data_IF_639862973516
#
_entry.id   IF_639862973516
#
_cell.length_a   1.000
_cell.length_b   1.000
_cell.length_c   1.000
_cell.angle_alpha   90.00
_cell.angle_beta   90.00
_cell.angle_gamma   90.00
#
_symmetry.space_group_name_H-M   'P 1'
#
loop_
_entity.id
_entity.type
_entity.pdbx_description
1 polymer ?
#
# COMPACT_ATOMS: atom_id res chain seq x y z
N UNK A 1 0.70 4.57 31.93
CA UNK A 1 -0.20 3.31 31.54
C UNK A 1 1.03 3.39 30.12
N UNK A 2 0.58 1.59 29.30
CA UNK A 2 1.27 0.85 28.60
C UNK A 2 0.70 1.66 26.94
N UNK A 3 1.55 1.72 26.30
CA UNK A 3 1.03 2.19 24.96
C UNK A 3 1.55 0.88 23.52
N UNK A 4 0.41 0.35 23.33
CA UNK A 4 0.81 -0.27 22.15
C UNK A 4 0.37 -0.05 20.65
N UNK A 5 1.54 0.30 19.63
CA UNK A 5 1.01 0.48 18.26
C UNK A 5 1.11 -0.62 17.05
N UNK A 6 0.41 -0.71 16.75
CA UNK A 6 0.21 -1.89 15.69
C UNK A 6 -0.34 -1.61 14.28
N UNK A 7 0.65 -1.63 13.29
CA UNK A 7 0.60 -1.45 11.89
C UNK A 7 1.25 -2.25 10.76
N UNK A 8 0.89 -2.74 9.80
CA UNK A 8 1.28 -2.80 8.44
C UNK A 8 2.71 -2.30 7.77
N UNK A 9 2.17 -1.25 8.03
CA UNK A 9 3.41 -0.12 7.42
C UNK A 9 3.45 0.61 8.25
N UNK A 10 4.97 0.45 9.32
CA UNK A 10 5.60 1.40 10.06
C UNK A 10 6.15 2.58 9.42
N UNK A 11 6.30 2.73 8.54
CA UNK A 11 7.45 3.75 8.01
C UNK A 11 7.60 3.20 6.38
N UNK A 12 6.14 3.57 5.66
CA UNK A 12 5.40 3.43 4.48
C UNK A 12 6.63 3.97 2.98
N UNK A 13 7.03 5.50 3.31
CA UNK A 13 7.71 5.95 2.55
C UNK A 13 9.06 6.15 2.99
N UNK A 14 9.34 6.38 4.13
CA UNK A 14 10.46 6.25 4.35
C UNK A 14 11.07 6.11 6.17
N UNK A 15 12.25 5.71 6.62
CA UNK A 15 13.02 5.10 7.83
C UNK A 15 12.81 6.31 8.66
N UNK A 16 12.63 7.57 8.61
CA UNK A 16 11.99 8.62 9.11
C UNK A 16 10.78 8.81 10.16
N UNK A 17 9.91 7.77 9.18
CA UNK A 17 8.98 7.68 9.80
C UNK A 17 8.33 7.01 11.19
N UNK A 18 9.66 6.24 11.19
CA UNK A 18 9.89 5.42 12.59
C UNK A 18 9.67 6.15 14.29
N UNK A 19 10.86 7.48 14.00
CA UNK A 19 10.28 8.37 14.68
C UNK A 19 9.53 9.03 16.04
N UNK A 20 8.41 9.00 14.78
CA UNK A 20 6.90 9.38 14.94
C UNK A 20 6.55 8.66 16.17
N UNK A 21 6.56 7.38 15.81
CA UNK A 21 6.50 5.70 16.49
C UNK A 21 7.07 5.78 17.93
N UNK A 22 8.19 5.64 17.44
CA UNK A 22 9.50 5.60 18.92
C UNK A 22 8.85 6.76 19.52
N UNK A 23 8.75 7.76 19.44
CA UNK A 23 8.56 9.54 20.49
C UNK A 23 7.22 8.79 20.97
N UNK A 24 5.93 8.63 20.15
CA UNK A 24 4.93 8.28 21.17
C UNK A 24 4.79 6.97 21.73
N UNK A 25 5.69 5.63 21.55
CA UNK A 25 5.95 5.42 22.59
C UNK A 25 7.07 5.39 23.65
N UNK A 26 7.67 6.58 23.54
CA UNK A 26 8.08 7.12 25.16
C UNK A 26 9.54 6.43 25.09
N UNK A 27 10.06 6.30 23.69
CA UNK A 27 11.60 6.35 23.46
C UNK A 27 12.35 7.06 22.91
N UNK A 28 13.31 7.06 21.86
CA UNK A 28 13.91 8.61 21.69
C UNK A 28 12.81 10.04 20.59
N UNK A 29 12.80 10.74 20.91
CA UNK A 29 12.17 11.88 20.55
C UNK A 29 12.33 11.99 18.86
N UNK A 30 11.25 12.24 17.81
CA UNK A 30 11.91 12.30 16.62
C UNK A 30 12.85 13.12 16.19
N UNK A 31 13.49 14.43 16.47
CA UNK A 31 14.33 15.46 16.50
C UNK A 31 15.79 14.76 16.83
N UNK A 32 15.52 13.94 18.15
CA UNK A 32 16.92 13.43 18.40
C UNK A 32 16.88 11.95 17.72
N UNK A 33 16.51 11.41 17.43
CA UNK A 33 16.49 10.45 16.58
C UNK A 33 17.33 10.36 14.68
N UNK A 34 16.59 12.03 14.39
CA UNK A 34 17.43 12.35 13.18
C UNK A 34 18.65 12.68 13.32
N UNK A 35 18.76 13.38 14.01
CA UNK A 35 20.11 13.85 14.29
C UNK A 35 21.07 12.89 15.08
N UNK A 36 20.87 11.75 15.52
CA UNK A 36 21.57 10.54 15.58
C UNK A 36 21.73 9.76 14.36
N UNK A 37 20.96 9.07 13.68
CA UNK A 37 21.24 8.38 12.78
C UNK A 37 21.01 8.66 11.60
N UNK A 38 20.54 10.12 10.96
CA UNK A 38 19.74 10.79 9.58
C UNK A 38 21.27 11.73 9.86
N UNK A 39 21.15 11.65 8.31
CA UNK A 39 21.64 12.80 7.82
C UNK A 39 21.07 13.37 7.03
N UNK A 40 20.73 15.62 7.14
CA UNK A 40 20.02 15.89 5.56
C UNK A 40 21.15 16.55 4.30
N UNK A 41 20.03 16.22 3.48
CA UNK A 41 20.97 16.23 1.79
C UNK A 41 20.62 17.57 1.44
N UNK A 42 20.36 18.58 2.41
CA UNK A 42 19.83 19.76 1.58
C UNK A 42 20.74 20.32 1.96
N UNK A 43 22.02 20.63 2.01
CA UNK A 43 23.01 20.90 2.00
C UNK A 43 24.24 20.84 1.31
N UNK A 44 23.97 19.47 1.03
CA UNK A 44 25.26 18.23 -0.18
C UNK A 44 24.77 17.80 -0.92
N UNK A 45 24.79 17.75 -2.07
CA UNK A 45 23.89 17.08 -3.46
C UNK A 45 24.66 15.57 -3.39
N UNK A 46 24.86 14.55 -2.21
CA UNK A 46 25.15 13.27 -2.47
C UNK A 46 23.96 12.57 -3.43
N UNK A 47 24.51 12.74 -4.35
CA UNK A 47 23.57 11.79 -6.06
C UNK A 47 23.32 10.69 -5.40
N UNK A 48 24.07 9.84 -4.78
CA UNK A 48 23.75 8.83 -4.10
C UNK A 48 22.15 9.17 -3.41
N UNK A 49 21.88 9.81 -3.01
CA UNK A 49 20.74 10.26 -2.28
C UNK A 49 19.51 11.18 -3.13
N UNK A 50 20.03 11.30 -4.21
CA UNK A 50 18.93 12.16 -5.14
C UNK A 50 17.48 12.16 -4.39
N UNK A 51 16.55 12.79 -4.19
CA UNK A 51 15.43 12.76 -3.64
C UNK A 51 15.10 12.34 -3.21
N UNK A 52 15.83 12.15 -1.55
CA UNK A 52 15.87 11.76 -0.41
C UNK A 52 16.06 13.35 0.39
N UNK A 53 15.02 13.68 1.35
CA UNK A 53 15.48 15.12 2.37
C UNK A 53 16.24 14.33 3.48
N UNK A 54 16.07 13.06 4.22
CA UNK A 54 17.13 12.44 4.66
C UNK A 54 17.60 10.82 4.63
N UNK A 55 18.46 10.60 4.86
CA UNK A 55 19.23 9.06 5.10
C UNK A 55 20.05 8.91 5.81
N UNK A 56 19.90 7.24 6.57
CA UNK A 56 21.10 6.99 7.60
C UNK A 56 21.96 7.20 6.79
N UNK A 57 22.93 7.52 8.12
CA UNK A 57 24.51 7.62 8.08
C UNK A 57 24.87 6.19 7.79
N UNK A 58 25.88 5.68 6.85
CA UNK A 58 26.20 4.33 6.60
C UNK A 58 26.91 3.81 8.02
N UNK A 59 27.17 4.18 8.61
CA UNK A 59 28.11 3.85 9.73
C UNK A 59 27.48 3.83 11.31
N UNK A 60 25.87 4.49 11.31
CA UNK A 60 25.01 4.51 12.17
C UNK A 60 23.87 3.13 11.56
N UNK A 61 23.96 2.37 10.21
CA UNK A 61 22.60 1.73 10.08
C UNK A 61 22.35 0.74 10.52
N UNK A 62 23.45 -0.59 11.83
CA UNK A 62 23.17 -1.23 12.80
C UNK A 62 22.96 -1.17 13.70
N UNK A 63 23.69 0.30 14.39
CA UNK A 63 23.16 0.96 15.96
C UNK A 63 21.18 1.32 15.13
N UNK A 64 21.36 1.79 14.73
CA UNK A 64 19.55 2.12 14.07
C UNK A 64 18.68 1.33 14.27
N UNK A 65 19.17 -0.14 13.35
CA UNK A 65 18.37 -0.88 13.55
C UNK A 65 17.96 -2.05 14.53
N UNK A 66 19.26 -1.83 15.53
CA UNK A 66 19.57 -2.71 16.92
C UNK A 66 18.96 -1.93 17.70
N UNK A 67 18.54 -0.45 17.84
CA UNK A 67 17.76 0.24 18.69
C UNK A 67 15.99 0.44 18.27
N UNK A 68 15.98 0.26 17.11
CA UNK A 68 14.37 -0.05 16.35
C UNK A 68 13.88 -1.09 17.15
N UNK A 69 14.85 -2.45 16.99
CA UNK A 69 14.59 -4.14 17.57
C UNK A 69 14.34 -4.05 18.98
N UNK A 70 15.02 -2.99 19.95
CA UNK A 70 14.66 -2.61 21.11
C UNK A 70 13.26 -2.42 21.30
N UNK A 71 12.09 -2.10 20.72
CA UNK A 71 10.93 -1.48 21.30
C UNK A 71 10.15 -1.45 20.10
N UNK A 72 10.64 -1.90 18.62
CA UNK A 72 9.70 -2.78 17.37
C UNK A 72 9.68 -4.49 17.40
N UNK A 73 8.80 -4.78 17.09
CA UNK A 73 9.14 -6.57 16.46
C UNK A 73 8.20 -6.26 15.29
N UNK A 74 8.99 -7.10 14.16
CA UNK A 74 8.41 -6.84 12.90
C UNK A 74 8.01 -8.92 12.49
N UNK A 75 6.99 -9.21 12.60
CA UNK A 75 6.53 -10.20 11.91
C UNK A 75 6.20 -10.68 10.83
N UNK A 76 6.07 -11.23 9.57
CA UNK A 76 5.20 -11.29 8.63
C UNK A 76 4.82 -12.74 8.17
N UNK A 77 6.00 -13.38 8.65
CA UNK A 77 5.10 -14.95 8.36
C UNK A 77 5.71 -15.84 9.57
N UNK A 78 5.39 -17.30 9.99
CA UNK A 78 5.54 -17.97 11.39
C UNK A 78 7.04 -17.78 11.01
N UNK A 79 7.81 -18.51 10.05
CA UNK A 79 9.22 -18.27 10.03
C UNK A 79 10.21 -17.10 10.65
N UNK A 80 9.54 -16.01 10.95
CA UNK A 80 10.33 -14.98 11.02
C UNK A 80 10.23 -15.02 12.86
N UNK A 81 9.55 -15.85 13.39
CA UNK A 81 9.84 -17.06 14.14
C UNK A 81 10.05 -18.07 14.76
N UNK A 82 11.14 -18.70 13.48
CA UNK A 82 11.50 -20.22 13.70
C UNK A 82 10.04 -21.11 13.75
N UNK A 83 9.47 -20.68 13.28
CA UNK A 83 8.30 -21.73 13.05
C UNK A 83 7.59 -22.38 11.28
N UNK A 84 6.84 -23.49 11.22
CA UNK A 84 7.02 -23.67 9.53
C UNK A 84 5.77 -23.12 9.46
N UNK A 85 5.73 -22.20 8.02
CA UNK A 85 4.73 -21.26 7.14
C UNK A 85 4.14 -22.66 6.52
N UNK A 86 3.92 -23.62 6.30
CA UNK A 86 3.66 -24.29 5.68
C UNK A 86 1.93 -24.40 5.17
N UNK A 87 1.28 -23.55 6.23
CA UNK A 87 0.01 -23.23 6.70
C UNK A 87 -0.24 -21.95 6.38
N UNK A 88 0.67 -21.15 6.07
CA UNK A 88 0.74 -19.62 5.59
C UNK A 88 1.35 -18.86 4.11
N UNK A 89 1.71 -20.37 3.44
CA UNK A 89 1.90 -19.66 2.31
C UNK A 89 0.57 -19.03 1.34
N UNK A 90 0.83 -17.75 0.84
CA UNK A 90 -0.54 -17.38 0.30
C UNK A 90 -0.19 -17.48 -0.87
N UNK A 91 -1.29 -17.65 -1.61
CA UNK A 91 -1.39 -17.95 -3.57
C UNK A 91 -0.46 -16.60 -4.06
N UNK A 92 -0.42 -16.90 -5.22
CA UNK A 92 0.77 -15.77 -5.88
C UNK A 92 -0.23 -14.33 -6.25
N UNK A 93 0.63 -13.12 -6.18
CA UNK A 93 -0.14 -12.34 -6.35
C UNK A 93 0.31 -11.62 -7.40
N UNK A 94 -0.13 -11.56 -8.62
CA UNK A 94 -0.27 -11.18 -9.93
C UNK A 94 -0.46 -9.83 -10.69
N UNK A 95 0.67 -8.86 -10.60
CA UNK A 95 0.59 -7.26 -10.66
C UNK A 95 0.45 -6.84 -12.40
N UNK A 96 -0.89 -6.52 -12.72
CA UNK A 96 -0.47 -6.29 -13.95
C UNK A 96 -0.72 -4.90 -14.26
N UNK A 97 0.38 -4.27 -15.54
CA UNK A 97 0.49 -2.97 -15.92
C UNK A 97 -0.59 -2.46 -17.33
N UNK A 98 -1.38 -1.28 -17.18
CA UNK A 98 -1.87 -1.27 -18.11
C UNK A 98 -1.67 0.22 -18.41
N UNK A 99 -1.40 -0.02 -19.54
CA UNK A 99 -1.16 1.59 -20.14
C UNK A 99 -2.20 2.19 -20.78
N UNK A 100 -2.85 3.04 -20.78
CA UNK A 100 -3.84 3.79 -21.58
C UNK A 100 -3.13 5.26 -22.17
N UNK A 101 -3.22 5.60 -23.53
CA UNK A 101 -2.83 6.58 -24.30
C UNK A 101 -3.99 7.92 -23.76
N UNK A 102 -3.12 9.05 -23.91
CA UNK A 102 -4.02 10.24 -23.88
C UNK A 102 -4.28 10.61 -25.24
N UNK A 103 -5.52 10.56 -25.13
CA UNK A 103 -5.94 11.07 -26.62
C UNK A 103 -6.19 12.34 -26.64
N UNK A 104 -6.67 13.35 -25.70
CA UNK A 104 -6.83 14.50 -25.70
C UNK A 104 -5.88 15.62 -26.03
N UNK A 105 -4.60 14.94 -26.49
CA UNK A 105 -3.54 15.67 -27.43
C UNK A 105 -3.79 15.91 -28.63
N UNK A 106 -4.37 15.00 -29.14
CA UNK A 106 -4.53 14.51 -30.57
C UNK A 106 -5.69 15.89 -30.64
N UNK A 107 -6.46 16.08 -30.34
CA UNK A 107 -7.58 17.26 -30.75
C UNK A 107 -7.04 18.85 -29.98
N UNK A 108 -5.94 19.56 -29.34
CA UNK A 108 -5.75 20.57 -29.24
C UNK A 108 -5.30 21.33 -30.51
N UNK A 109 -6.49 21.81 -31.23
CA UNK A 109 -6.03 22.76 -32.48
C UNK A 109 -4.84 23.89 -32.46
N UNK A 110 -4.24 23.70 -31.34
CA UNK A 110 -2.99 24.99 -31.63
C UNK A 110 -1.84 24.61 -31.57
N UNK A 111 -1.36 23.95 -32.70
CA UNK A 111 -0.35 24.35 -33.65
C UNK A 111 1.33 24.13 -32.93
N UNK A 112 1.58 23.68 -31.93
CA UNK A 112 2.48 23.10 -31.26
C UNK A 112 2.38 21.44 -30.91
N UNK A 113 2.96 20.88 -31.94
CA UNK A 113 2.89 19.31 -31.58
C UNK A 113 4.02 19.75 -30.61
N UNK A 114 3.61 18.95 -29.37
CA UNK A 114 4.25 17.99 -28.73
C UNK A 114 4.45 16.66 -29.55
N UNK A 115 5.42 16.46 -30.17
CA UNK A 115 5.71 14.94 -30.61
C UNK A 115 6.00 13.94 -30.14
N UNK A 116 5.76 14.11 -28.91
CA UNK A 116 6.52 12.96 -27.85
C UNK A 116 5.51 13.23 -26.77
N UNK A 117 4.97 12.39 -25.69
CA UNK A 117 4.81 12.59 -24.47
C UNK A 117 5.41 12.18 -23.49
N UNK A 118 5.87 13.57 -23.19
CA UNK A 118 6.48 13.75 -22.10
C UNK A 118 5.91 13.25 -20.64
N UNK A 119 6.59 12.12 -20.11
CA UNK A 119 6.32 12.05 -18.81
C UNK A 119 5.86 13.19 -17.71
N UNK A 120 5.10 13.22 -16.93
CA UNK A 120 4.51 14.15 -16.32
C UNK A 120 5.36 14.73 -15.28
N UNK A 121 6.23 16.07 -15.33
CA UNK A 121 7.43 16.58 -14.16
C UNK A 121 6.86 16.85 -13.32
N UNK A 122 5.90 17.29 -13.01
CA UNK A 122 5.30 17.72 -11.67
C UNK A 122 3.77 17.07 -10.99
N UNK A 123 3.79 17.72 -9.80
CA UNK A 123 1.98 16.89 -9.13
C UNK A 123 0.90 17.66 -9.91
N UNK A 124 1.70 18.68 -10.68
CA UNK A 124 0.29 19.63 -11.11
C UNK A 124 -0.08 19.20 -12.76
N UNK A 125 0.81 18.60 -13.73
CA UNK A 125 0.66 17.82 -14.48
C UNK A 125 0.52 16.39 -14.72
N UNK A 126 0.48 15.66 -13.35
CA UNK A 126 -0.15 14.51 -13.27
C UNK A 126 -1.56 14.86 -12.93
N UNK A 127 -1.82 15.75 -11.81
CA UNK A 127 -3.40 15.81 -11.94
C UNK A 127 -4.22 16.27 -12.99
N UNK A 128 -3.31 16.96 -14.08
CA UNK A 128 -3.74 17.25 -15.24
C UNK A 128 -4.42 15.99 -16.47
N UNK A 129 -3.07 15.27 -15.87
CA UNK A 129 -2.78 13.84 -17.20
C UNK A 129 -3.90 12.79 -16.47
N UNK A 130 -4.29 12.83 -15.00
CA UNK A 130 -5.38 12.31 -14.90
C UNK A 130 -6.46 12.61 -15.45
N UNK A 131 -7.00 13.67 -15.49
CA UNK A 131 -8.55 14.14 -15.70
C UNK A 131 -8.21 13.74 -17.50
N UNK A 132 -7.54 13.96 -17.66
CA UNK A 132 -7.42 14.19 -19.59
C UNK A 132 -7.80 12.72 -19.54
N UNK A 133 -7.20 12.06 -19.34
CA UNK A 133 -6.89 10.14 -19.56
C UNK A 133 -8.16 9.57 -18.54
N UNK A 134 -9.56 10.07 -17.91
CA UNK A 134 -10.43 9.90 -17.24
C UNK A 134 -11.40 8.40 -18.24
N UNK A 135 -11.76 8.91 -18.88
CA UNK A 135 -12.35 7.88 -19.76
C UNK A 135 -11.75 6.77 -19.88
N UNK A 136 -10.71 6.87 -20.39
CA UNK A 136 -9.40 5.97 -21.29
C UNK A 136 -9.61 4.59 -20.21
N UNK A 137 -9.24 5.03 -18.86
CA UNK A 137 -8.50 4.49 -17.76
C UNK A 137 -9.67 4.01 -17.09
N UNK A 138 -11.29 4.42 -16.39
CA UNK A 138 -12.05 4.31 -16.32
C UNK A 138 -13.10 2.99 -17.27
N UNK A 139 -13.02 3.25 -18.65
CA UNK A 139 -13.30 2.33 -19.81
C UNK A 139 -12.49 0.91 -20.00
N UNK A 140 -10.94 0.89 -19.83
CA UNK A 140 -10.23 -0.39 -19.24
C UNK A 140 -10.35 -0.74 -17.72
N UNK A 141 -10.32 -0.12 -16.97
CA UNK A 141 -10.88 -1.04 -15.67
C UNK A 141 -11.86 -1.64 -15.50
N UNK A 142 -12.99 -0.99 -16.15
CA UNK A 142 -14.17 -1.52 -16.60
C UNK A 142 -13.87 -2.98 -17.47
N UNK A 143 -13.67 -2.78 -18.50
CA UNK A 143 -13.36 -4.08 -19.42
C UNK A 143 -12.50 -5.40 -18.33
N UNK A 144 -11.37 -4.67 -17.50
CA UNK A 144 -10.70 -6.10 -16.91
C UNK A 144 -11.63 -6.93 -16.04
N UNK A 145 -12.56 -5.67 -15.00
CA UNK A 145 -13.03 -6.27 -13.71
C UNK A 145 -14.28 -6.91 -14.55
N UNK A 146 -14.81 -6.78 -15.53
CA UNK A 146 -16.06 -7.84 -16.26
C UNK A 146 -15.45 -8.63 -16.55
N UNK A 147 -14.06 -8.91 -16.87
CA UNK A 147 -13.98 -10.60 -16.75
C UNK A 147 -13.87 -11.26 -15.69
N UNK A 148 -14.49 -11.00 -14.40
CA UNK A 148 -14.50 -11.47 -13.35
C UNK A 148 -15.54 -11.58 -12.34
N UNK A 149 -16.31 -12.58 -12.09
CA UNK A 149 -17.33 -12.38 -10.97
C UNK A 149 -17.48 -11.24 -9.66
N UNK A 150 -16.38 -11.39 -9.13
CA UNK A 150 -16.37 -10.76 -7.92
C UNK A 150 -15.26 -9.45 -8.24
N UNK A 151 -14.95 -8.00 -7.92
CA UNK A 151 -14.00 -7.14 -8.21
C UNK A 151 -14.51 -5.93 -7.26
N UNK A 152 -13.00 -5.21 -7.06
CA UNK A 152 -13.47 -3.66 -6.62
C UNK A 152 -12.11 -3.19 -7.32
N UNK A 153 -12.59 -1.80 -7.81
CA UNK A 153 -12.57 -0.51 -8.31
C UNK A 153 -11.60 0.44 -7.32
N UNK A 154 -10.89 0.65 -7.25
CA UNK A 154 -9.88 1.67 -6.11
C UNK A 154 -9.59 2.58 -6.78
N UNK A 155 -10.38 3.93 -6.68
CA UNK A 155 -10.41 5.12 -7.21
C UNK A 155 -9.80 6.38 -6.42
N UNK A 156 -9.25 7.60 -6.84
CA UNK A 156 -8.61 8.32 -6.33
C UNK A 156 -9.48 10.02 -6.33
N UNK A 157 -10.39 9.89 -7.78
CA UNK A 157 -11.05 11.66 -8.11
C UNK A 157 -12.50 10.71 -7.88
N UNK A 158 -13.86 11.57 -7.54
CA UNK A 158 -15.18 11.43 -8.08
C UNK A 158 -15.52 11.36 -9.33
N UNK A 159 -14.86 11.75 -10.21
CA UNK A 159 -15.38 11.86 -10.91
C UNK A 159 -15.16 10.30 -12.08
N UNK A 160 -13.81 9.55 -11.28
CA UNK A 160 -13.86 8.05 -11.72
C UNK A 160 -14.29 7.58 -11.56
N UNK A 161 -15.27 7.25 -9.73
CA UNK A 161 -16.12 6.95 -9.20
C UNK A 161 -17.96 7.28 -10.00
N UNK A 162 -18.15 7.97 -10.35
CA UNK A 162 -19.13 8.77 -11.03
C UNK A 162 -19.29 7.95 -12.20
N UNK A 163 -17.90 7.52 -12.90
CA UNK A 163 -18.00 7.33 -14.61
C UNK A 163 -18.17 5.60 -14.81
N UNK A 164 -17.22 5.23 -13.38
CA UNK A 164 -17.02 3.68 -13.34
C UNK A 164 -18.71 3.01 -13.19
N UNK A 165 -19.36 3.95 -12.11
CA UNK A 165 -20.89 3.57 -11.95
C UNK A 165 -21.59 3.80 -12.91
N UNK A 166 -21.26 4.71 -14.01
CA UNK A 166 -21.88 4.66 -14.87
C UNK A 166 -22.09 3.46 -16.02
N UNK A 167 -20.69 2.91 -16.34
CA UNK A 167 -20.02 2.15 -16.90
C UNK A 167 -20.59 0.53 -16.19
N UNK A 168 -20.61 0.10 -15.65
CA UNK A 168 -20.88 -0.87 -14.26
C UNK A 168 -22.32 -0.65 -13.57
N UNK A 169 -23.24 -0.75 -13.86
CA UNK A 169 -24.58 -0.29 -13.45
C UNK A 169 -25.07 -1.35 -11.89
N UNK A 170 -24.23 -2.75 -12.11
CA UNK A 170 -24.18 -3.70 -11.35
C UNK A 170 -23.20 -3.84 -9.72
N UNK A 171 -22.44 -2.66 -9.99
CA UNK A 171 -21.33 -1.95 -9.02
C UNK A 171 -22.32 -1.19 -7.59
N UNK A 172 -21.51 -1.20 -6.84
CA UNK A 172 -21.85 -0.22 -5.82
C UNK A 172 -20.53 0.64 -5.39
N UNK A 173 -21.26 1.80 -5.07
CA UNK A 173 -20.32 3.24 -4.69
C UNK A 173 -19.94 3.26 -3.03
N UNK A 174 -19.27 3.30 -2.85
CA UNK A 174 -18.87 3.78 -1.19
C UNK A 174 -18.35 5.41 -1.50
N UNK A 175 -19.19 6.34 -0.63
CA UNK A 175 -18.63 7.68 -0.83
C UNK A 175 -18.27 7.69 0.59
N UNK A 176 -17.26 8.99 0.55
CA UNK A 176 -16.76 9.88 2.29
C UNK A 176 -18.78 9.98 2.88
N UNK A 177 -19.19 10.91 1.99
CA UNK A 177 -20.35 11.10 2.81
C UNK A 177 -21.53 10.72 2.76
N UNK A 178 -21.64 9.13 2.91
CA UNK A 178 -22.00 8.11 3.63
C UNK A 178 -22.32 8.36 4.97
N UNK A 179 -23.65 8.01 5.74
CA UNK A 179 -23.34 7.43 7.07
C UNK A 179 -22.52 6.01 7.46
N UNK A 180 -21.81 5.98 8.80
CA UNK A 180 -21.36 4.77 9.01
C UNK A 180 -22.20 3.98 8.41
N UNK A 181 -23.62 3.54 9.42
CA UNK A 181 -24.25 2.53 9.10
C UNK A 181 -24.34 1.89 7.47
N UNK A 182 -24.74 3.05 6.71
CA UNK A 182 -24.53 2.85 5.25
C UNK A 182 -23.57 2.22 4.40
N UNK A 183 -22.15 2.70 4.62
CA UNK A 183 -21.02 2.00 4.47
C UNK A 183 -21.20 0.63 5.07
N UNK A 184 -21.39 0.84 6.22
CA UNK A 184 -21.33 -1.11 6.89
C UNK A 184 -22.18 -1.61 6.22
N UNK A 185 -23.41 -1.48 5.88
CA UNK A 185 -24.06 -2.06 4.89
C UNK A 185 -23.38 -3.03 3.74
N UNK A 186 -22.75 -1.86 2.76
CA UNK A 186 -22.24 -2.53 2.06
C UNK A 186 -21.20 -2.95 1.86
N UNK A 187 -20.06 -2.85 3.36
CA UNK A 187 -18.73 -3.76 3.34
C UNK A 187 -19.47 -4.73 3.81
N UNK A 188 -20.47 -5.48 4.52
CA UNK A 188 -20.92 -6.40 4.84
C UNK A 188 -21.43 -7.36 3.58
N UNK A 189 -22.27 -6.74 2.45
CA UNK A 189 -22.88 -6.78 1.46
C UNK A 189 -22.01 -7.44 0.57
N UNK A 190 -20.85 -6.84 0.71
CA UNK A 190 -19.66 -7.54 -0.12
C UNK A 190 -18.77 -8.41 0.60
N UNK A 191 -18.77 -8.18 1.62
CA UNK A 191 -17.88 -9.66 2.42
C UNK A 191 -18.92 -10.72 2.44
N UNK A 192 -19.74 -11.06 2.19
CA UNK A 192 -21.05 -11.48 1.96
C UNK A 192 -21.27 -12.44 1.01
N UNK A 193 -20.97 -11.34 -0.03
CA UNK A 193 -20.77 -11.83 -1.85
C UNK A 193 -22.24 -11.68 -2.30
N UNK A 194 -23.02 -10.95 -1.32
CA UNK A 194 -24.29 -10.24 -1.84
C UNK A 194 -23.92 -9.13 -3.07
N UNK A 195 -22.89 -8.27 -2.77
CA UNK A 195 -22.37 -7.47 -3.57
C UNK A 195 -21.61 -8.11 -4.68
N UNK A 196 -21.15 -8.19 -5.90
CA UNK A 196 -20.25 -8.56 -6.50
C UNK A 196 -18.80 -7.51 -6.58
N UNK A 197 -19.70 -6.19 -7.21
CA UNK A 197 -18.61 -5.09 -7.81
C UNK A 197 -18.74 -4.17 -6.82
N UNK A 198 -17.36 -3.51 -6.22
CA UNK A 198 -17.11 -2.51 -5.47
C UNK A 198 -16.93 -0.77 -5.60
N UNK A 199 -16.67 0.29 -6.07
CA UNK A 199 -16.16 1.33 -6.51
C UNK A 199 -15.90 2.31 -4.93
N UNK A 200 -14.86 1.88 -4.81
CA UNK A 200 -13.83 2.83 -3.33
C UNK A 200 -12.84 3.85 -3.89
N UNK A 201 -12.62 4.20 -2.59
CA UNK A 201 -11.59 4.76 -2.32
C UNK A 201 -11.08 4.14 -1.30
N UNK A 202 -9.26 3.81 -1.16
CA UNK A 202 -8.31 3.42 -0.20
C UNK A 202 -8.31 4.06 1.10
N UNK A 203 -8.64 5.49 1.07
CA UNK A 203 -8.97 6.07 2.66
C UNK A 203 -10.29 5.79 3.04
N UNK A 204 -11.25 5.29 2.65
CA UNK A 204 -12.55 5.01 3.06
C UNK A 204 -12.57 3.67 3.32
N UNK A 205 -12.20 2.83 2.54
CA UNK A 205 -12.29 1.20 2.87
C UNK A 205 -11.09 0.48 2.94
N UNK A 206 -9.97 1.28 3.09
CA UNK A 206 -8.50 -0.07 3.25
C UNK A 206 -8.13 -0.53 4.49
N UNK A 207 -8.59 0.05 5.50
CA UNK A 207 -8.69 -0.17 6.93
C UNK A 207 -9.55 -1.37 7.41
N UNK A 208 -8.71 -2.71 8.34
CA UNK A 208 -10.07 -3.37 9.23
C UNK A 208 -10.56 -4.27 8.24
N UNK A 209 -10.87 -4.14 6.55
CA UNK A 209 -11.73 -5.57 6.50
C UNK A 209 -11.41 -6.80 5.65
N UNK A 210 -11.76 -7.50 5.49
CA UNK A 210 -11.43 -9.37 5.02
C UNK A 210 -12.24 -8.98 3.81
N UNK A 211 -11.54 -9.37 2.60
CA UNK A 211 -12.31 -9.56 1.28
C UNK A 211 -12.02 -11.15 0.52
N UNK A 212 -11.04 -11.95 1.27
CA UNK A 212 -11.14 -12.98 0.58
C UNK A 212 -11.53 -13.58 -0.24
N UNK A 213 -12.90 -13.79 -0.40
CA UNK A 213 -13.43 -14.11 -1.28
C UNK A 213 -13.51 -13.56 -2.73
N UNK A 214 -13.27 -12.31 -2.66
CA UNK A 214 -12.53 -11.86 -3.95
C UNK A 214 -10.77 -11.91 -4.14
N UNK A 215 -10.75 -11.90 -5.81
CA UNK A 215 -8.97 -12.51 -6.08
C UNK A 215 -8.63 -11.61 -6.81
N UNK A 216 -9.69 -10.86 -7.39
CA UNK A 216 -9.35 -9.67 -8.49
C UNK A 216 -9.35 -8.36 -8.57
N UNK A 217 -8.84 -7.32 -8.53
CA UNK A 217 -9.49 -5.95 -8.36
C UNK A 217 -8.33 -4.93 -9.38
N UNK A 218 -9.02 -3.69 -10.11
CA UNK A 218 -8.24 -2.41 -10.49
C UNK A 218 -7.75 -1.75 -9.49
N UNK A 219 -6.62 -0.75 -9.68
CA UNK A 219 -5.94 -0.09 -9.00
C UNK A 219 -6.09 0.99 -9.75
N UNK A 220 -6.13 2.10 -9.34
CA UNK A 220 -5.60 3.55 -9.88
C UNK A 220 -4.34 4.36 -9.38
N UNK A 221 -2.99 3.94 -9.58
CA UNK A 221 -2.10 4.25 -8.82
C UNK A 221 -1.94 5.51 -8.86
N UNK A 222 -1.53 5.84 -6.74
CA UNK A 222 -0.91 7.23 -6.45
C UNK A 222 0.37 7.11 -5.85
N UNK A 223 1.00 8.06 -5.27
CA UNK A 223 2.48 8.15 -4.88
C UNK A 223 2.60 7.12 -3.47
N UNK A 224 1.69 6.71 -2.65
CA UNK A 224 1.05 6.20 -1.55
C UNK A 224 1.73 4.82 -1.49
N UNK A 225 2.49 4.49 -1.11
CA UNK A 225 2.61 2.75 -0.65
C UNK A 225 1.68 2.06 0.15
N UNK A 226 1.14 3.10 1.01
CA UNK A 226 0.70 2.45 2.37
C UNK A 226 -0.77 2.11 2.07
N UNK A 227 -1.07 3.27 1.00
CA UNK A 227 -2.55 2.95 0.33
C UNK A 227 -2.86 1.91 -0.49
N UNK A 228 -1.78 1.41 -1.53
CA UNK A 228 -1.90 0.19 -2.42
C UNK A 228 -1.24 -0.72 -1.80
N UNK A 229 -0.30 -1.06 -0.57
CA UNK A 229 -0.13 -2.12 0.16
C UNK A 229 -1.54 -2.67 1.11
N UNK A 230 -2.54 -1.67 1.63
CA UNK A 230 -3.76 -1.76 2.85
C UNK A 230 -4.30 -2.31 2.05
N UNK A 231 -5.03 -1.58 0.60
CA UNK A 231 -5.66 -2.28 -0.23
C UNK A 231 -5.84 -3.67 -0.77
N UNK A 232 -4.16 -3.60 -1.04
CA UNK A 232 -4.34 -5.38 -1.78
C UNK A 232 -3.98 -6.19 -0.30
N UNK A 233 -3.85 -6.13 0.70
CA UNK A 233 -3.86 -7.00 1.73
C UNK A 233 -5.51 -6.80 2.01
N UNK A 234 -6.14 -6.69 1.84
CA UNK A 234 -7.38 -6.93 1.71
C UNK A 234 -8.12 -8.34 0.84
N UNK A 235 -7.67 -8.06 0.06
CA UNK A 235 -7.24 -10.39 -0.98
C UNK A 235 -6.67 -10.99 -0.62
N UNK A 236 -5.16 -10.20 -0.34
CA UNK A 236 -3.89 -11.04 -0.37
C UNK A 236 -3.26 -11.11 0.98
N UNK A 237 -4.27 -12.09 1.64
CA UNK A 237 -3.90 -12.40 3.09
C UNK A 237 -4.05 -14.06 3.30
N UNK A 238 -4.22 -14.02 4.83
CA UNK A 238 -4.32 -15.75 4.98
C UNK A 238 -5.88 -15.92 4.74
N UNK A 239 -5.85 -17.20 4.49
CA UNK A 239 -7.42 -17.45 4.35
C UNK A 239 -7.75 -17.34 2.83
N UNK A 240 -7.06 -17.00 1.96
CA UNK A 240 -7.21 -16.88 0.12
C UNK A 240 -6.75 -17.86 -0.13
N UNK A 241 -7.50 -18.32 -1.27
CA UNK A 241 -7.02 -19.70 -1.65
C UNK A 241 -6.52 -19.76 -3.52
N UNK A 242 -7.11 -18.17 -3.95
CA UNK A 242 -6.99 -18.63 -5.25
C UNK A 242 -5.62 -17.29 -5.29
N UNK A 243 -5.41 -17.33 -6.78
CA UNK A 243 -4.53 -16.01 -7.09
C UNK A 243 -5.07 -14.95 -7.18
N UNK A 244 -4.42 -13.86 -6.53
CA UNK A 244 -4.57 -12.45 -6.82
C UNK A 244 -4.03 -11.77 -7.65
N UNK A 245 -5.27 -11.04 -8.56
CA UNK A 245 -5.04 -10.23 -10.00
C UNK A 245 -4.93 -8.75 -9.45
N UNK A 246 -4.10 -8.13 -9.51
CA UNK A 246 -4.20 -6.87 -9.39
C UNK A 246 -3.63 -5.78 -10.78
N UNK A 247 -4.80 -5.14 -11.25
CA UNK A 247 -4.60 -4.85 -12.57
C UNK A 247 -4.55 -3.02 -12.37
N UNK A 248 -3.13 -2.38 -12.63
CA UNK A 248 -2.75 -1.23 -12.11
C UNK A 248 -3.06 0.07 -13.43
N UNK A 249 -3.97 0.35 -13.66
CA UNK A 249 -4.92 1.09 -14.87
C UNK A 249 -3.75 2.35 -14.69
N UNK A 250 -3.39 2.90 -15.62
CA UNK A 250 -2.61 4.21 -15.79
C UNK A 250 -1.94 4.82 -17.00
N UNK A 251 -1.77 6.12 -17.30
CA UNK A 251 -1.46 6.88 -18.48
C UNK A 251 -0.51 6.45 -18.53
N UNK A 252 0.79 6.63 -20.01
CA UNK A 252 1.68 6.79 -20.06
C UNK A 252 2.48 8.26 -19.59
N UNK A 253 1.83 9.04 -19.19
CA UNK A 253 2.45 10.66 -18.21
C UNK A 253 2.13 9.85 -16.89
N UNK A 254 2.00 8.77 -16.66
CA UNK A 254 2.13 8.43 -15.12
C UNK A 254 2.93 7.61 -14.17
N UNK A 255 3.62 7.14 -15.49
CA UNK A 255 4.85 6.12 -15.26
C UNK A 255 5.83 6.43 -13.75
N UNK A 256 6.21 7.83 -13.78
CA UNK A 256 6.87 8.29 -12.37
C UNK A 256 5.94 7.96 -11.09
N UNK A 257 5.05 7.48 -11.09
CA UNK A 257 4.56 7.03 -10.36
C UNK A 257 4.61 5.59 -9.37
N UNK A 258 4.62 4.55 -10.76
CA UNK A 258 5.44 3.00 -10.75
C UNK A 258 6.50 3.32 -9.84
N UNK A 259 7.61 3.86 -10.78
CA UNK A 259 8.58 4.24 -10.54
C UNK A 259 8.80 4.38 -8.82
N UNK A 260 8.14 4.90 -8.36
CA UNK A 260 8.18 5.38 -6.81
C UNK A 260 7.02 4.59 -6.02
N UNK A 261 6.17 3.93 -6.83
CA UNK A 261 6.00 2.85 -5.53
C UNK A 261 6.80 1.66 -5.94
N UNK A 262 7.71 0.98 -6.85
CA UNK A 262 8.99 -0.10 -7.05
C UNK A 262 9.82 0.71 -5.67
N UNK A 263 10.25 1.46 -5.56
CA UNK A 263 11.74 1.99 -4.78
C UNK A 263 10.77 1.66 -3.11
N UNK A 264 9.19 2.32 -2.76
CA UNK A 264 9.32 2.07 -1.46
C UNK A 264 8.71 1.13 -1.54
N UNK A 265 8.25 0.04 -2.36
CA UNK A 265 8.16 -1.55 -1.98
C UNK A 265 9.40 -2.25 -1.48
N UNK A 266 10.20 -1.76 -1.91
CA UNK A 266 12.05 -2.23 -2.06
C UNK A 266 12.39 -1.94 -0.70
N UNK A 267 12.38 -0.71 -0.23
CA UNK A 267 12.84 0.00 0.83
C UNK A 267 11.92 -0.52 2.23
N UNK A 268 10.23 -0.94 1.85
CA UNK A 268 9.77 -1.52 3.08
C UNK A 268 9.91 -3.20 3.02
N UNK A 269 10.10 -3.60 2.14
CA UNK A 269 10.69 -5.15 2.79
C UNK A 269 12.82 -5.08 3.07
N UNK A 270 13.08 -4.18 2.37
CA UNK A 270 14.74 -4.25 3.15
C UNK A 270 13.90 -4.08 4.72
N UNK A 271 13.49 -2.73 5.42
CA UNK A 271 13.05 -2.78 6.38
C UNK A 271 12.47 -3.83 7.24
N UNK A 272 11.66 -4.79 6.53
CA UNK A 272 11.23 -6.13 7.10
C UNK A 272 12.22 -6.88 7.50
N UNK A 273 12.95 -7.57 6.58
CA UNK A 273 14.39 -7.74 6.93
C UNK A 273 15.29 -7.51 7.47
N UNK A 274 15.53 -6.27 7.62
CA UNK A 274 16.35 -5.88 8.89
C UNK A 274 15.96 -5.94 10.22
N UNK A 275 14.81 -5.67 10.25
CA UNK A 275 14.25 -5.98 11.48
C UNK A 275 14.37 -7.31 11.61
N UNK A 276 13.96 -8.05 11.59
CA UNK A 276 13.59 -9.61 11.45
C UNK A 276 14.79 -10.54 12.01
N UNK A 277 16.23 -9.92 11.19
CA UNK A 277 17.12 -10.00 11.71
C UNK A 277 17.58 -9.68 12.63
N UNK A 278 17.40 -8.50 12.84
CA UNK A 278 17.64 -7.93 14.30
C UNK A 278 17.12 -8.57 15.60
N UNK A 279 16.02 -8.86 15.06
CA UNK A 279 15.14 -9.49 16.61
C UNK A 279 15.19 -10.77 16.83
N UNK A 280 15.64 -11.14 15.95
CA UNK A 280 16.33 -12.95 15.80
C UNK A 280 17.54 -13.14 16.64
N UNK A 281 18.41 -12.12 16.26
CA UNK A 281 19.56 -12.40 17.30
C UNK A 281 19.25 -11.66 18.46
N UNK A 282 18.62 -10.79 18.89
CA UNK A 282 18.26 -10.14 20.22
C UNK A 282 17.60 -11.13 21.53
N UNK A 283 16.85 -11.76 20.63
CA UNK A 283 15.19 -12.80 21.46
C UNK A 283 16.05 -13.91 20.59
N UNK A 284 17.13 -14.69 21.27
CA UNK A 284 17.07 -15.90 21.10
C UNK A 284 15.75 -16.53 21.41
N UNK A 285 14.65 -16.75 20.57
CA UNK A 285 13.14 -16.82 20.48
C UNK A 285 13.46 -18.58 21.12
N UNK A 286 13.88 -18.84 22.06
CA UNK A 286 14.06 -20.50 23.02
C UNK A 286 12.20 -20.89 22.63
N UNK A 287 12.36 -21.77 21.36
CA UNK A 287 11.32 -22.65 21.20
C UNK A 287 10.95 -23.30 22.38
N UNK A 288 9.97 -22.55 23.27
CA UNK A 288 9.40 -23.30 24.29
C UNK A 288 8.36 -24.22 23.42
N UNK A 289 8.35 -25.62 24.13
CA UNK A 289 7.66 -26.78 23.48
C UNK A 289 6.53 -26.03 24.24
N UNK A 290 5.42 -25.54 23.51
CA UNK A 290 3.87 -25.32 23.88
C UNK A 290 3.29 -26.69 24.52
N UNK A 291 3.60 -27.18 25.84
CA UNK A 291 3.14 -28.41 25.87
C UNK A 291 1.22 -27.82 26.60
N UNK A 292 0.36 -28.43 25.45
CA UNK A 292 -1.07 -28.19 25.45
C UNK A 292 -1.55 -28.58 26.96
N UNK A 293 -0.96 -27.64 27.87
CA UNK A 293 -1.81 -27.68 29.40
C UNK A 293 -2.87 -26.45 28.96
N UNK A 294 -4.38 -26.34 28.96
CA UNK A 294 -5.47 -25.91 28.86
C UNK A 294 -5.69 -25.69 30.36
N UNK A 295 -4.95 -23.68 29.77
CA UNK A 295 -5.68 -23.54 31.58
C UNK A 295 -7.07 -23.40 31.37
N UNK A 296 -7.77 -24.23 32.39
CA UNK A 296 -8.92 -23.90 32.19
C UNK A 296 -9.28 -22.28 33.07
N UNK A 297 -9.85 -21.23 32.67
CA UNK A 297 -9.68 -20.46 33.64
C UNK A 297 -10.69 -20.46 35.01
N UNK A 298 -10.65 -20.82 36.16
CA UNK A 298 -11.24 -20.61 37.00
C UNK A 298 -12.64 -19.52 37.42
N UNK A 299 -13.51 -19.76 37.42
CA UNK A 299 -14.42 -18.45 37.38
C UNK A 299 -14.81 -18.71 38.56
#
# INVERSE_FOLDING_TARGET
PYRFLSTATPAPNDYIELGTSSEALGYLGYTDMLSKFFKNNGNSIDIRHAGCEWYIKPHAENDFWKWVSQWAISIRKPSDLGFSDEKYNLPELIENKHMVKNNAILNSANNQMQMFNMPAVNFFDIKKETRNTLNERCEKAFNLANEHDTSVYWVNLNDEAKLLKSLDKNSYEIKGSMSIDQKEEMLIGFAKGDIKKLITKTKITAFGLNWQHCNHTTYFPTYSYEQYYQAIRRFWRFGQKNNVTVDLVLSDGQTRIMDSLSVKKTKANDMFTKLSQNVNSIYEIQKREFTKEIIKPKF
#
